data_IF_052550373268
#
_entry.id   IF_052550373268
#
_cell.length_a   1.000
_cell.length_b   1.000
_cell.length_c   1.000
_cell.angle_alpha   90.00
_cell.angle_beta   90.00
_cell.angle_gamma   90.00
#
_symmetry.space_group_name_H-M   'P 1'
#
loop_
_entity.id
_entity.type
_entity.pdbx_description
1 polymer ?
#
# COMPACT_ATOMS: atom_id res chain seq x y z
N UNK A 1 20.15 -10.74 -1.33
CA UNK A 1 18.48 -10.08 -1.34
C UNK A 1 19.09 -8.85 -2.22
N UNK A 2 18.78 -9.17 -3.77
CA UNK A 2 18.26 -7.93 -4.73
C UNK A 2 18.19 -6.30 -3.60
N UNK A 3 19.22 -5.46 -4.40
CA UNK A 3 18.62 -4.29 -3.74
C UNK A 3 17.88 -3.30 -4.29
N UNK A 4 16.84 -2.97 -4.18
CA UNK A 4 15.91 -2.01 -4.90
C UNK A 4 16.14 -0.70 -3.99
N UNK A 5 15.99 0.42 -5.13
CA UNK A 5 16.31 2.12 -5.27
C UNK A 5 15.02 2.84 -5.40
N UNK A 6 14.50 3.47 -4.04
CA UNK A 6 13.27 4.09 -4.65
C UNK A 6 13.69 5.80 -5.82
N UNK A 7 12.79 5.64 -6.65
CA UNK A 7 13.15 6.58 -7.70
C UNK A 7 13.22 8.10 -6.91
N UNK A 8 13.68 9.05 -7.26
CA UNK A 8 14.15 10.25 -6.29
C UNK A 8 13.04 11.22 -6.50
N UNK A 9 12.01 11.14 -7.47
CA UNK A 9 10.96 12.01 -7.61
C UNK A 9 9.88 11.14 -6.67
N UNK A 10 9.84 9.81 -5.77
CA UNK A 10 9.29 9.11 -5.26
C UNK A 10 9.18 9.62 -3.60
N UNK A 11 11.23 9.40 -3.73
CA UNK A 11 11.29 10.50 -2.41
C UNK A 11 10.95 11.41 -2.28
N UNK A 12 11.11 12.62 -3.05
CA UNK A 12 10.82 13.53 -2.82
C UNK A 12 9.53 13.83 -2.39
N UNK A 13 8.41 13.10 -3.26
CA UNK A 13 6.71 13.15 -2.95
C UNK A 13 6.96 12.67 -1.66
N UNK A 14 7.48 11.45 -1.05
CA UNK A 14 7.43 10.78 -0.10
C UNK A 14 7.70 12.20 1.44
N UNK A 15 8.34 12.54 1.15
CA UNK A 15 9.16 14.06 2.27
C UNK A 15 7.53 15.16 2.46
N UNK A 16 7.45 15.30 1.08
CA UNK A 16 6.08 16.53 0.97
C UNK A 16 4.97 15.98 1.79
N UNK A 17 4.54 14.76 2.06
CA UNK A 17 3.50 13.87 2.08
C UNK A 17 3.64 13.31 3.71
N UNK A 18 4.56 13.10 4.42
CA UNK A 18 4.93 12.44 5.67
C UNK A 18 4.49 12.52 5.90
N UNK A 19 3.74 14.03 6.65
CA UNK A 19 2.59 14.42 7.97
C UNK A 19 1.35 13.46 7.81
N UNK A 20 0.93 13.59 6.75
CA UNK A 20 -0.16 13.16 5.83
C UNK A 20 -0.52 11.28 6.15
N UNK A 21 0.54 10.51 5.66
CA UNK A 21 0.59 9.59 6.38
C UNK A 21 1.18 9.34 7.40
N UNK A 22 1.76 9.78 7.90
CA UNK A 22 2.05 9.42 9.38
C UNK A 22 0.76 9.48 10.65
N UNK A 23 -0.38 10.54 9.72
CA UNK A 23 -1.60 10.07 10.11
C UNK A 23 -2.67 9.43 9.84
N UNK A 24 -2.34 8.73 9.25
CA UNK A 24 -2.79 7.47 7.95
C UNK A 24 -2.35 6.24 9.41
N UNK A 25 -1.01 5.88 9.47
CA UNK A 25 0.09 5.17 9.76
C UNK A 25 -0.80 5.23 11.37
N UNK A 26 -0.90 6.02 12.40
CA UNK A 26 -1.57 6.45 13.84
C UNK A 26 -2.76 5.87 13.40
N UNK A 27 -3.38 5.86 12.59
CA UNK A 27 -5.26 6.13 12.92
C UNK A 27 -5.25 4.44 12.76
N UNK A 28 -4.32 3.84 11.52
CA UNK A 28 -4.36 2.21 11.49
C UNK A 28 -3.71 1.58 12.61
N UNK A 29 -2.91 2.13 13.89
CA UNK A 29 -2.34 1.80 14.89
C UNK A 29 -3.38 1.68 16.14
N UNK A 30 -4.24 2.42 15.90
CA UNK A 30 -4.86 2.35 16.67
C UNK A 30 -6.75 2.14 16.97
N UNK A 31 -6.48 1.14 15.34
CA UNK A 31 -7.63 0.41 15.15
C UNK A 31 -7.56 -1.09 15.63
N UNK A 32 -6.27 -1.15 15.97
CA UNK A 32 -6.26 -2.37 16.91
C UNK A 32 -4.68 -3.26 16.60
N UNK A 33 -3.78 -3.32 18.02
CA UNK A 33 -2.52 -4.35 17.75
C UNK A 33 -2.50 -5.57 17.43
N UNK A 34 -3.77 -5.91 16.77
CA UNK A 34 -3.46 -7.37 15.83
C UNK A 34 -3.19 -7.21 14.14
N UNK A 35 -3.89 -5.79 13.85
CA UNK A 35 -4.04 -5.87 12.66
C UNK A 35 -2.18 -5.31 12.30
N UNK A 36 -1.66 -6.36 11.15
CA UNK A 36 -0.47 -6.30 10.66
C UNK A 36 -0.42 -6.47 9.16
N UNK A 37 -1.57 -6.90 8.70
CA UNK A 37 -1.56 -7.41 7.18
C UNK A 37 -2.51 -6.08 6.13
N UNK A 38 -2.20 -5.82 5.95
CA UNK A 38 -3.44 -4.54 5.45
C UNK A 38 -3.40 -4.77 3.71
N UNK A 39 -4.63 -4.44 3.17
CA UNK A 39 -4.93 -4.56 1.84
C UNK A 39 -5.37 -3.32 1.33
N UNK A 40 -4.87 -2.73 0.30
CA UNK A 40 -5.18 -1.00 0.12
C UNK A 40 -5.66 -1.27 -1.55
N UNK A 41 -6.75 -1.37 -1.55
CA UNK A 41 -7.61 -0.92 -3.12
C UNK A 41 -8.14 0.47 -3.39
N UNK A 42 -8.85 0.53 -4.40
CA UNK A 42 -9.16 1.40 -5.01
C UNK A 42 -10.41 1.04 -6.33
N UNK A 43 -11.52 1.90 -6.72
CA UNK A 43 -12.09 2.12 -7.17
C UNK A 43 -12.27 1.55 -8.62
N UNK A 44 -11.14 2.62 -9.21
CA UNK A 44 -10.95 2.36 -10.53
C UNK A 44 -9.48 2.38 -10.29
N UNK A 45 -8.68 2.13 -11.64
CA UNK A 45 -7.21 2.94 -11.48
C UNK A 45 -6.85 4.12 -11.85
N UNK A 46 -5.52 4.62 -11.38
CA UNK A 46 -4.89 5.82 -11.56
C UNK A 46 -5.41 6.65 -9.98
N UNK A 47 -6.37 6.42 -8.80
CA UNK A 47 -6.82 6.68 -7.93
C UNK A 47 -5.83 7.25 -6.99
N UNK A 48 -4.08 6.69 -6.78
CA UNK A 48 -3.42 7.10 -6.60
C UNK A 48 -3.25 5.47 -5.06
N UNK A 49 -3.86 4.79 -5.59
CA UNK A 49 -3.49 3.28 -4.66
C UNK A 49 -1.85 2.87 -4.12
N UNK A 50 -1.69 2.42 -5.32
CA UNK A 50 -0.33 2.18 -5.12
C UNK A 50 0.87 3.48 -4.62
N UNK A 51 0.42 4.73 -4.74
CA UNK A 51 1.26 5.99 -4.33
C UNK A 51 1.10 5.52 -2.93
N UNK A 52 0.22 5.75 -2.37
CA UNK A 52 -0.65 5.38 -1.00
C UNK A 52 -0.11 4.54 -0.68
N UNK A 53 0.14 2.92 -0.99
CA UNK A 53 0.38 1.69 -0.63
C UNK A 53 1.63 1.90 -0.17
N UNK A 54 2.95 2.63 -0.94
CA UNK A 54 4.45 2.79 -0.97
C UNK A 54 4.96 3.84 0.58
N UNK A 55 4.03 4.75 0.04
CA UNK A 55 3.91 5.94 1.51
C UNK A 55 3.78 5.75 2.70
N UNK A 56 2.80 4.91 3.15
CA UNK A 56 2.48 4.10 4.28
C UNK A 56 3.43 3.24 4.61
N UNK A 57 4.12 2.05 3.71
CA UNK A 57 4.85 1.21 3.43
C UNK A 57 6.38 2.54 4.56
N UNK A 58 6.31 3.36 3.87
CA UNK A 58 7.59 3.95 4.16
C UNK A 58 7.59 5.01 5.69
N UNK A 59 6.50 5.01 5.93
CA UNK A 59 5.96 5.98 7.01
C UNK A 59 5.95 5.02 8.09
N UNK A 60 5.73 3.07 8.11
CA UNK A 60 5.69 1.90 8.76
C UNK A 60 7.47 2.46 8.94
N UNK A 61 8.14 1.67 8.09
CA UNK A 61 9.34 2.04 8.07
C UNK A 61 10.27 3.20 9.09
N UNK A 62 9.82 4.17 8.70
CA UNK A 62 10.78 5.41 9.59
C UNK A 62 10.75 5.17 11.11
N UNK A 63 9.60 4.79 12.07
CA UNK A 63 9.65 5.08 13.14
C UNK A 63 10.66 3.05 13.09
N UNK A 64 10.99 2.59 12.77
CA UNK A 64 11.77 1.33 12.68
C UNK A 64 11.00 0.27 12.84
N UNK A 65 9.49 -0.43 12.35
CA UNK A 65 8.84 -0.89 12.03
C UNK A 65 9.19 -1.88 10.84
N UNK A 66 9.80 -3.47 11.04
CA UNK A 66 9.78 -3.87 9.75
C UNK A 66 8.71 -4.55 9.16
N UNK A 67 8.84 -3.72 7.75
CA UNK A 67 7.47 -3.65 6.89
C UNK A 67 8.22 -4.18 5.65
N UNK A 68 6.83 -4.83 5.14
CA UNK A 68 6.93 -5.54 3.88
C UNK A 68 5.93 -5.00 2.83
N UNK A 69 6.18 -4.38 1.64
CA UNK A 69 5.34 -3.97 0.65
C UNK A 69 5.24 -4.93 -0.39
N UNK A 70 4.27 -5.56 -0.29
CA UNK A 70 3.16 -6.15 -2.04
C UNK A 70 2.94 -6.01 -2.91
N UNK A 71 3.56 -5.75 -3.76
CA UNK A 71 2.62 -5.44 -5.21
C UNK A 71 2.04 -6.40 -5.65
N UNK A 72 0.39 -6.59 -5.66
CA UNK A 72 -0.15 -7.94 -5.64
C UNK A 72 -1.06 -7.34 -7.23
N UNK A 73 -1.01 -6.60 -7.41
CA UNK A 73 -1.59 -5.99 -8.72
C UNK A 73 -0.52 -6.76 -9.98
N UNK A 74 -0.64 -7.84 -9.98
CA UNK A 74 -0.07 -8.90 -10.97
C UNK A 74 -0.51 -8.57 -12.49
N UNK A 75 -1.67 -7.32 -12.87
CA UNK A 75 -2.55 -6.92 -13.73
C UNK A 75 -1.76 -5.78 -14.64
N UNK A 76 -1.54 -4.79 -13.61
CA UNK A 76 -0.85 -3.49 -14.31
C UNK A 76 -0.60 -2.94 -13.02
N UNK A 77 0.66 -3.57 -12.67
CA UNK A 77 1.64 -3.19 -11.35
C UNK A 77 2.21 -1.68 -12.18
N UNK A 78 2.02 -0.37 -11.85
CA UNK A 78 2.71 0.38 -11.38
C UNK A 78 3.83 0.62 -10.72
N UNK A 79 3.94 -0.19 -9.83
CA UNK A 79 4.91 -0.18 -9.02
C UNK A 79 6.73 -0.93 -9.49
N UNK A 80 6.56 -1.29 -10.26
CA UNK A 80 8.06 -1.43 -11.10
C UNK A 80 8.74 -0.15 -11.89
N UNK A 81 8.11 1.05 -12.17
CA UNK A 81 8.27 2.24 -11.86
C UNK A 81 8.63 3.25 -10.77
N UNK A 82 8.50 2.40 -9.31
CA UNK A 82 8.85 3.19 -8.18
C UNK A 82 10.05 2.53 -7.68
N UNK A 83 10.38 1.27 -7.50
CA UNK A 83 11.82 0.79 -7.14
C UNK A 83 12.66 0.08 -8.42
N UNK A 84 13.60 0.50 -8.46
CA UNK A 84 14.97 -0.09 -8.91
C UNK A 84 15.76 -0.34 -8.75
N UNK A 85 16.11 -1.88 -9.65
CA UNK A 85 17.75 -2.30 -9.56
C UNK A 85 18.27 -2.78 -10.45
N UNK A 86 19.55 -2.80 -10.46
CA UNK A 86 20.75 -2.69 -11.48
C UNK A 86 20.57 -4.76 -11.73
N UNK A 87 20.29 -5.37 -10.57
CA UNK A 87 20.38 -6.82 -10.36
C UNK A 87 18.82 -7.63 -10.42
N UNK A 88 18.86 -8.50 -11.53
CA UNK A 88 17.58 -9.96 -11.64
C UNK A 88 17.46 -9.80 -10.10
N UNK A 89 15.57 -9.67 -10.34
CA UNK A 89 14.78 -10.37 -9.23
C UNK A 89 13.55 -10.53 -9.35
N UNK A 90 13.33 -11.81 -8.91
CA UNK A 90 11.91 -12.45 -8.80
C UNK A 90 10.92 -11.49 -8.19
N UNK A 91 9.72 -11.91 -8.78
CA UNK A 91 8.39 -10.94 -8.51
C UNK A 91 7.38 -11.98 -7.76
N UNK A 92 6.40 -11.66 -7.49
CA UNK A 92 5.20 -11.91 -7.11
C UNK A 92 4.41 -13.80 -7.57
N UNK A 93 4.64 -12.91 -8.64
CA UNK A 93 4.07 -14.44 -10.31
C UNK A 93 5.20 -15.46 -10.21
N UNK A 94 5.80 -15.21 -10.11
CA UNK A 94 7.28 -15.97 -10.25
C UNK A 94 7.34 -16.87 -8.78
N UNK A 95 7.18 -16.38 -7.76
CA UNK A 95 6.84 -17.24 -6.84
C UNK A 95 5.59 -18.01 -6.88
N UNK A 96 3.99 -17.61 -7.16
CA UNK A 96 3.11 -18.17 -6.85
C UNK A 96 3.15 -19.33 -8.40
N UNK A 97 3.71 -18.86 -9.10
CA UNK A 97 3.43 -19.72 -10.34
C UNK A 97 4.50 -20.63 -10.48
N UNK A 98 5.95 -20.47 -9.95
CA UNK A 98 7.08 -21.72 -10.24
C UNK A 98 7.65 -22.01 -8.57
N UNK A 99 7.25 -21.73 -7.63
CA UNK A 99 7.93 -22.04 -6.51
C UNK A 99 8.77 -21.45 -6.03
N UNK A 100 9.25 -20.26 -6.50
CA UNK A 100 10.38 -19.97 -6.51
C UNK A 100 10.80 -19.71 -4.87
N UNK A 101 12.03 -19.83 -4.39
CA UNK A 101 12.54 -19.23 -3.11
C UNK A 101 12.48 -18.06 -2.68
N UNK A 102 11.87 -18.14 -1.65
CA UNK A 102 11.20 -16.48 -0.84
C UNK A 102 12.39 -15.54 -0.86
N UNK A 103 13.07 -15.93 -0.42
CA UNK A 103 14.32 -15.53 -0.43
C UNK A 103 14.98 -14.63 -1.55
N UNK A 104 14.84 -15.35 -2.75
CA UNK A 104 15.28 -14.55 -3.70
C UNK A 104 13.98 -13.79 -4.66
N UNK A 105 12.52 -13.85 -3.69
CA UNK A 105 11.36 -13.04 -4.23
C UNK A 105 11.77 -11.62 -3.49
N UNK A 106 11.49 -11.78 -2.10
CA UNK A 106 11.97 -10.43 -1.18
C UNK A 106 13.16 -9.74 -1.20
N UNK A 107 13.11 -7.94 -2.10
CA UNK A 107 14.08 -7.65 -2.28
C UNK A 107 14.08 -6.40 -0.83
N UNK A 108 15.36 -6.19 -0.67
CA UNK A 108 15.44 -5.29 0.10
C UNK A 108 15.54 -4.03 -0.61
N UNK A 109 15.26 -2.35 0.28
CA UNK A 109 15.53 -1.30 -0.25
C UNK A 109 16.43 -0.87 0.09
N UNK A 110 16.72 0.63 -0.53
CA UNK A 110 18.21 1.74 0.22
C UNK A 110 16.73 2.85 1.15
N UNK A 111 15.63 2.08 1.83
CA UNK A 111 15.04 2.45 3.16
C UNK A 111 14.97 1.26 4.09
N UNK A 112 15.60 2.25 5.22
CA UNK A 112 16.14 0.92 6.46
C UNK A 112 14.72 0.69 6.55
N UNK A 113 14.62 -1.00 7.18
CA UNK A 113 13.05 -1.33 7.58
C UNK A 113 12.41 -2.18 6.39
N UNK A 114 12.74 -1.66 5.23
CA UNK A 114 11.50 -1.57 4.27
C UNK A 114 12.08 -2.60 3.14
N UNK A 115 11.48 -3.90 3.18
CA UNK A 115 11.37 -4.62 1.99
C UNK A 115 10.23 -4.68 1.02
N UNK A 116 10.58 -5.49 -0.35
CA UNK A 116 9.74 -5.05 -1.11
C UNK A 116 9.32 -6.68 -1.67
N UNK A 117 8.09 -7.21 -2.39
CA UNK A 117 8.10 -8.25 -3.55
C UNK A 117 7.31 -7.56 -4.47
N UNK A 118 8.07 -7.32 -6.01
CA UNK A 118 7.25 -6.81 -6.88
C UNK A 118 6.22 -7.56 -7.30
N UNK A 119 5.14 -7.03 -8.16
CA UNK A 119 4.67 -8.33 -9.08
C UNK A 119 4.73 -9.14 -9.59
N UNK A 120 6.59 -9.00 -10.39
CA UNK A 120 6.59 -9.44 -11.36
C UNK A 120 6.17 -9.64 -12.85
N UNK A 121 6.14 -11.01 -13.65
CA UNK A 121 5.43 -10.74 -14.91
C UNK A 121 4.18 -10.94 -14.97
N UNK A 122 3.40 -10.34 -15.89
CA UNK A 122 1.74 -10.95 -16.14
C UNK A 122 1.71 -12.13 -16.29
N UNK A 123 1.06 -12.83 -15.49
CA UNK A 123 1.04 -14.65 -15.35
C UNK A 123 -0.23 -14.23 -16.37
N UNK A 124 -1.01 -15.94 -17.05
CA UNK A 124 -1.66 -15.97 -17.90
C UNK A 124 -2.68 -16.17 -16.83
N UNK A 125 -2.89 -16.31 -15.75
CA UNK A 125 -4.22 -16.97 -14.90
C UNK A 125 -3.71 -16.08 -13.55
N UNK A 126 -3.99 -14.87 -13.33
CA UNK A 126 -3.81 -14.21 -12.12
C UNK A 126 -4.45 -14.35 -10.74
N UNK A 127 -5.72 -14.17 -10.97
CA UNK A 127 -7.02 -14.83 -9.94
C UNK A 127 -6.85 -15.79 -9.16
N UNK A 128 -6.43 -16.73 -10.20
CA UNK A 128 -6.04 -18.58 -9.35
C UNK A 128 -4.57 -18.64 -8.72
N UNK A 129 -3.59 -17.92 -9.19
CA UNK A 129 -2.58 -17.53 -8.12
C UNK A 129 -2.60 -17.32 -6.90
N UNK A 130 -3.68 -16.51 -7.00
CA UNK A 130 -3.84 -15.49 -5.20
C UNK A 130 -4.68 -16.52 -4.58
N UNK A 131 -5.57 -17.77 -4.92
CA UNK A 131 -6.08 -18.56 -4.15
C UNK A 131 -5.74 -19.74 -4.06
N UNK A 132 -4.33 -20.18 -4.04
CA UNK A 132 -3.56 -21.12 -3.91
C UNK A 132 -2.57 -21.23 -2.73
N UNK A 133 -2.14 -22.44 -2.06
CA UNK A 133 -1.66 -22.12 -0.93
C UNK A 133 -0.39 -21.62 -0.78
N UNK A 134 0.23 -21.28 -1.91
CA UNK A 134 1.38 -20.15 -2.17
C UNK A 134 1.20 -19.11 -1.58
N UNK A 135 0.40 -18.26 -1.50
CA UNK A 135 -0.14 -16.87 -1.10
C UNK A 135 -0.36 -16.94 -0.01
N UNK A 136 -1.14 -18.06 0.96
CA UNK A 136 -1.43 -18.03 1.63
C UNK A 136 -0.29 -18.98 2.80
N UNK A 137 0.90 -19.37 2.35
CA UNK A 137 2.10 -19.59 3.27
C UNK A 137 3.23 -18.23 2.82
N UNK A 138 3.40 -17.20 1.86
CA UNK A 138 3.55 -16.56 2.13
C UNK A 138 2.88 -15.17 2.74
N UNK A 139 1.72 -15.00 3.66
CA UNK A 139 1.41 -14.31 4.12
C UNK A 139 1.62 -14.92 5.55
N UNK A 140 1.57 -16.83 5.93
CA UNK A 140 2.27 -16.78 7.26
C UNK A 140 3.59 -16.22 7.56
N UNK A 141 4.43 -16.40 6.56
CA UNK A 141 5.90 -16.23 6.37
C UNK A 141 5.75 -14.76 6.82
N UNK A 142 5.48 -13.57 6.14
CA UNK A 142 5.15 -12.44 6.08
C UNK A 142 4.84 -12.27 7.62
N UNK A 143 3.45 -12.67 8.22
CA UNK A 143 3.28 -12.13 9.55
C UNK A 143 4.39 -12.50 10.88
N UNK A 144 4.76 -13.76 10.21
CA UNK A 144 6.10 -14.11 11.23
C UNK A 144 7.38 -13.09 11.19
N UNK A 145 7.85 -12.63 9.97
CA UNK A 145 8.96 -11.94 9.84
C UNK A 145 8.63 -10.44 10.40
N UNK A 146 7.56 -9.95 9.60
CA UNK A 146 7.50 -8.47 9.78
C UNK A 146 6.34 -7.58 10.93
N UNK A 147 6.59 -6.51 10.94
CA UNK A 147 5.76 -5.93 12.10
C UNK A 147 4.27 -5.64 11.30
N UNK A 148 4.62 -4.67 9.77
CA UNK A 148 3.47 -4.48 9.18
C UNK A 148 3.52 -4.99 7.49
N UNK A 149 2.83 -5.63 6.72
CA UNK A 149 2.27 -6.12 5.73
C UNK A 149 1.62 -5.20 5.05
N UNK A 150 2.14 -4.11 3.90
CA UNK A 150 1.40 -3.09 3.05
C UNK A 150 1.07 -4.04 1.80
N UNK A 151 -0.18 -4.39 1.77
CA UNK A 151 -0.56 -5.49 0.02
C UNK A 151 -1.46 -4.02 -0.61
N UNK A 152 -0.97 -3.77 -2.08
CA UNK A 152 -1.28 -3.29 -2.99
C UNK A 152 -1.77 -3.95 -3.85
N UNK A 153 -3.15 -3.97 -4.17
CA UNK A 153 -3.64 -4.71 -4.89
C UNK A 153 -4.83 -4.18 -5.78
N UNK A 154 -5.30 -5.23 -7.43
CA UNK A 154 -5.93 -4.52 -8.33
C UNK A 154 -7.16 -3.34 -7.34
N UNK A 155 -7.62 -3.06 -8.23
CA UNK A 155 -8.93 -2.13 -8.06
C UNK A 155 -10.21 -2.99 -7.87
N UNK A 156 -10.94 -2.95 -6.58
CA UNK A 156 -11.78 -3.87 -6.59
C UNK A 156 -12.74 -3.46 -7.01
N UNK A 157 -13.32 -2.21 -7.88
CA UNK A 157 -14.30 -1.99 -8.76
C UNK A 157 -14.08 -2.70 -9.80
N UNK A 158 -13.38 -3.13 -10.33
CA UNK A 158 -12.91 -3.60 -11.65
C UNK A 158 -12.54 -5.14 -11.78
N UNK A 159 -11.59 -5.89 -10.69
CA UNK A 159 -11.54 -7.40 -10.78
C UNK A 159 -11.77 -7.77 -9.45
N UNK A 160 -12.13 -9.45 -9.20
CA UNK A 160 -12.51 -10.12 -7.85
C UNK A 160 -10.77 -10.13 -6.93
N UNK A 161 -10.13 -9.92 -7.92
CA UNK A 161 -8.20 -10.25 -7.13
C UNK A 161 -8.46 -9.77 -5.87
N UNK A 162 -8.85 -7.94 -5.67
CA UNK A 162 -8.63 -7.31 -4.36
C UNK A 162 -9.55 -8.08 -3.50
N UNK A 163 -10.54 -8.68 -3.53
CA UNK A 163 -11.58 -9.34 -2.56
C UNK A 163 -10.89 -10.60 -2.18
N UNK A 164 -10.20 -11.12 -3.02
CA UNK A 164 -9.18 -12.45 -2.38
C UNK A 164 -7.73 -12.48 -1.53
N UNK A 165 -7.42 -11.30 -1.83
CA UNK A 165 -6.15 -10.91 -1.35
C UNK A 165 -6.91 -9.83 0.18
N UNK A 166 -7.68 -9.00 0.22
CA UNK A 166 -8.34 -8.58 1.52
C UNK A 166 -8.85 -10.05 1.98
N UNK A 167 -9.09 -11.42 1.72
CA UNK A 167 -10.00 -11.98 2.65
C UNK A 167 -8.43 -12.45 3.49
N UNK A 168 -7.16 -12.40 2.88
CA UNK A 168 -5.93 -12.65 3.59
C UNK A 168 -5.29 -11.83 4.95
N UNK A 169 -5.89 -10.44 4.59
CA UNK A 169 -6.00 -9.85 5.18
C UNK A 169 -5.97 -9.35 6.98
N UNK A 170 -5.87 -8.77 7.85
CA UNK A 170 -6.60 -8.13 8.78
C UNK A 170 -6.94 -7.11 8.63
N UNK A 171 -6.88 -6.68 7.13
CA UNK A 171 -7.66 -5.10 7.70
C UNK A 171 -7.51 -4.43 6.01
N UNK A 172 -8.97 -4.22 5.78
CA UNK A 172 -8.56 -3.50 4.38
C UNK A 172 -8.72 -1.97 4.40
N UNK A 173 -8.15 -0.99 3.22
CA UNK A 173 -8.24 0.27 3.17
C UNK A 173 -8.53 0.51 1.96
N UNK A 174 -10.15 1.31 1.39
CA UNK A 174 -10.28 2.05 0.31
C UNK A 174 -9.33 3.35 0.25
N UNK A 175 -8.64 3.65 -1.10
CA UNK A 175 -8.30 4.99 -1.46
C UNK A 175 -9.12 5.12 -3.08
N UNK A 176 -9.60 6.42 -2.91
CA UNK A 176 -10.31 7.14 -3.70
C UNK A 176 -10.19 8.47 -4.21
N UNK A 177 -10.35 8.69 -5.29
CA UNK A 177 -9.69 10.27 -6.09
C UNK A 177 -11.08 11.00 -5.57
N UNK A 178 -10.37 11.94 -5.58
CA UNK A 178 -11.66 13.33 -4.64
C UNK A 178 -12.08 14.13 -6.12
N UNK A 179 -13.59 14.10 -5.99
CA UNK A 179 -14.17 14.52 -7.22
C UNK A 179 -13.88 14.24 -8.53
N UNK A 180 -13.54 12.65 -8.52
CA UNK A 180 -13.68 11.93 -9.64
C UNK A 180 -14.40 10.88 -9.61
N UNK A 181 -14.79 9.46 -8.80
CA UNK A 181 -15.58 9.15 -8.41
C UNK A 181 -17.22 9.13 -8.05
N UNK A 182 -17.89 8.65 -8.11
CA UNK A 182 -19.16 9.33 -7.74
C UNK A 182 -19.36 7.99 -6.45
N UNK A 183 -19.88 8.63 -5.52
CA UNK A 183 -20.25 8.21 -3.86
C UNK A 183 -21.01 6.70 -4.49
N UNK A 184 -22.13 6.37 -5.34
CA UNK A 184 -22.49 4.99 -5.67
C UNK A 184 -21.25 3.94 -5.56
N UNK A 185 -20.39 4.43 -6.53
CA UNK A 185 -19.19 3.36 -7.01
C UNK A 185 -18.03 3.02 -5.52
N UNK A 186 -18.17 4.25 -5.08
CA UNK A 186 -17.15 4.00 -3.33
C UNK A 186 -18.15 3.00 -2.59
N UNK A 187 -19.11 3.56 -2.36
CA UNK A 187 -20.12 2.72 -1.46
C UNK A 187 -20.58 1.02 -1.80
N UNK A 188 -20.42 0.76 -2.77
CA UNK A 188 -20.27 -0.39 -3.29
C UNK A 188 -19.10 -0.61 -3.02
N UNK A 189 -17.62 -0.77 -3.21
CA UNK A 189 -16.59 -0.92 -3.33
C UNK A 189 -16.20 -1.17 -1.92
N UNK A 190 -16.74 -0.13 -1.00
CA UNK A 190 -16.62 -0.42 0.60
C UNK A 190 -17.72 -1.69 1.01
N UNK A 191 -18.77 -2.04 0.61
CA UNK A 191 -19.17 -3.57 0.66
C UNK A 191 -18.67 -4.48 0.06
N UNK A 192 -18.12 -4.68 -0.83
CA UNK A 192 -17.55 -5.50 -1.41
C UNK A 192 -15.96 -6.15 -0.41
N UNK A 193 -15.53 -4.92 0.18
CA UNK A 193 -14.03 -5.32 0.68
C UNK A 193 -14.76 -5.71 2.61
N UNK A 194 -15.84 -5.26 2.99
CA UNK A 194 -16.44 -5.29 4.07
C UNK A 194 -16.69 -7.18 4.06
N UNK A 195 -17.50 -7.68 2.79
CA UNK A 195 -17.43 -9.05 2.17
C UNK A 195 -16.52 -10.01 2.53
N UNK A 196 -15.47 -9.41 1.89
CA UNK A 196 -14.12 -9.91 2.22
C UNK A 196 -13.64 -10.77 3.73
N UNK A 197 -14.18 -10.54 4.62
CA UNK A 197 -14.34 -10.56 5.80
C UNK A 197 -12.78 -9.82 6.64
N UNK A 198 -12.25 -9.22 6.24
CA UNK A 198 -11.15 -8.58 6.47
C UNK A 198 -11.90 -6.97 7.34
N UNK A 199 -11.41 -6.85 8.43
CA UNK A 199 -11.82 -5.47 8.94
C UNK A 199 -11.60 -4.69 8.23
N UNK A 200 -12.39 -3.48 7.83
CA UNK A 200 -12.47 -2.27 6.95
C UNK A 200 -12.42 -1.16 7.81
N UNK A 201 -10.86 -0.76 7.55
CA UNK A 201 -10.75 0.62 8.11
C UNK A 201 -11.27 2.01 7.86
N UNK A 202 -10.91 2.13 6.37
CA UNK A 202 -12.04 3.53 6.58
C UNK A 202 -11.51 3.34 4.67
N UNK A 203 -11.40 5.18 4.08
CA UNK A 203 -11.57 5.51 3.10
C UNK A 203 -10.58 6.64 3.43
N UNK A 204 -9.09 6.38 2.69
CA UNK A 204 -8.08 7.48 2.37
C UNK A 204 -8.92 8.40 0.64
N UNK A 205 -9.33 9.66 1.02
CA UNK A 205 -9.49 10.48 0.50
C UNK A 205 -7.92 10.98 -0.44
N UNK A 206 -7.92 10.82 -1.55
CA UNK A 206 -6.71 11.15 -2.25
C UNK A 206 -6.82 12.47 -3.78
N UNK A 207 -5.77 12.89 -4.17
CA UNK A 207 -5.97 14.61 -5.23
C UNK A 207 -6.82 15.62 -4.48
N UNK A 208 -6.90 15.65 -3.32
CA UNK A 208 -7.73 16.96 -2.87
C UNK A 208 -7.32 18.08 -3.53
N UNK A 209 -7.59 19.05 -3.45
CA UNK A 209 -7.26 20.27 -4.24
C UNK A 209 -7.51 21.03 -2.71
N UNK A 210 -5.95 21.00 -2.23
CA UNK A 210 -6.31 21.99 -1.09
C UNK A 210 -6.24 23.50 -0.85
N UNK A 211 -6.65 23.97 -2.08
CA UNK A 211 -6.33 25.52 -2.91
C UNK A 211 -8.16 25.43 -2.61
N UNK A 212 -9.27 24.76 -2.64
CA UNK A 212 -10.78 24.69 -3.04
C UNK A 212 -11.29 24.95 -1.58
N UNK A 213 -10.28 24.29 -0.74
CA UNK A 213 -10.45 23.96 0.65
C UNK A 213 -10.41 25.24 2.07
N UNK A 214 -9.30 26.06 1.00
CA UNK A 214 -9.02 27.05 2.24
C UNK A 214 -10.04 28.11 1.97
N UNK A 215 -11.66 28.02 1.18
CA UNK A 215 -12.60 28.55 1.60
C UNK A 215 -13.31 27.65 2.71
N UNK A 216 -12.88 26.38 3.05
CA UNK A 216 -14.13 25.70 3.57
C UNK A 216 -12.93 25.29 4.88
N UNK A 217 -13.11 25.25 6.02
CA UNK A 217 -13.30 24.97 7.55
C UNK A 217 -12.77 23.56 7.35
N UNK A 218 -11.70 23.03 7.02
CA UNK A 218 -10.67 21.99 7.87
C UNK A 218 -9.10 22.35 7.79
N UNK A 219 -8.32 22.72 8.99
CA UNK A 219 -7.20 22.97 9.40
C UNK A 219 -6.25 22.20 8.49
N UNK A 220 -5.37 23.01 8.17
CA UNK A 220 -3.85 22.61 7.22
C UNK A 220 -3.11 22.24 8.70
N UNK A 221 -3.20 21.00 9.30
CA UNK A 221 -1.97 20.15 9.69
C UNK A 221 -0.43 20.52 9.35
N UNK A 222 -0.30 20.98 8.00
CA UNK A 222 1.23 21.71 7.99
C UNK A 222 1.42 22.59 8.55
N UNK A 223 0.44 23.19 9.16
CA UNK A 223 0.91 24.90 9.88
C UNK A 223 0.99 25.32 10.85
N UNK A 224 1.18 23.36 11.50
CA UNK A 224 1.47 23.76 13.38
C UNK A 224 3.36 23.35 13.46
N UNK A 225 3.87 23.01 12.50
CA UNK A 225 5.59 23.12 12.41
C UNK A 225 5.63 24.34 12.95
N UNK A 226 5.25 25.84 12.37
CA UNK A 226 5.99 26.41 11.93
C UNK A 226 5.89 27.57 13.36
N UNK A 227 5.08 26.98 14.53
CA UNK A 227 4.80 28.21 15.63
C UNK A 227 6.00 28.13 16.67
N UNK A 228 6.80 26.80 16.03
CA UNK A 228 8.33 26.51 17.08
C UNK A 228 9.44 26.85 16.51
N UNK A 229 9.37 27.87 15.39
CA UNK A 229 10.12 27.97 14.78
C UNK A 229 10.74 30.07 14.49
N UNK A 230 9.94 30.45 15.42
CA UNK A 230 10.16 32.41 16.14
C UNK A 230 9.91 32.55 17.29
N UNK A 231 10.62 31.41 17.97
CA UNK A 231 11.16 32.14 19.20
C UNK A 231 12.80 31.51 19.18
N UNK A 232 13.48 32.50 18.71
CA UNK A 232 15.50 32.94 18.48
C UNK A 232 15.85 33.76 17.43
N UNK A 233 15.13 35.28 17.89
CA UNK A 233 16.38 36.29 17.46
C UNK A 233 15.29 37.89 17.08
#
# INVERSE_FOLDING_TARGET
MPLLKLVKSKVDFAKKTEEYYNAIRTNIQFSGAQIKVIAISSVEAGEGKSTTSVNLAISFASVGLRTLLIDADTRNSVLSGTFKSNEPYKGLSNFLYRNADLNETICQTDISGLDVISSGPVPPNPTSLLQNDNFRHLMEVARSRYDYVIIDTPPIGLVIDAGIIAHQADASLLVTAAGKIKRRFVTKAVEQLKQSGSQFLGVVLNKVDMTVDKYGSYGSYGSYGEYGKKTDQ
#
